data_IF_032496866243
#
_entry.id   IF_032496866243
#
_cell.length_a   1.000
_cell.length_b   1.000
_cell.length_c   1.000
_cell.angle_alpha   90.00
_cell.angle_beta   90.00
_cell.angle_gamma   90.00
#
_symmetry.space_group_name_H-M   'P 1'
#
loop_
_entity.id
_entity.type
_entity.pdbx_description
1 polymer ?
#
# COMPACT_ATOMS: atom_id res chain seq x y z
N UNK A 1 20.84 -54.13 10.32
CA UNK A 1 21.69 -53.73 11.47
C UNK A 1 21.14 -52.76 12.37
N UNK A 2 20.26 -53.70 13.09
CA UNK A 2 19.19 -53.36 14.17
C UNK A 2 20.08 -52.09 15.24
N UNK A 3 19.17 -50.88 15.47
CA UNK A 3 19.88 -50.52 16.67
C UNK A 3 18.85 -49.46 17.20
N UNK A 4 17.79 -49.98 18.01
CA UNK A 4 16.93 -49.42 19.20
C UNK A 4 17.63 -48.67 20.49
N UNK A 5 17.25 -47.67 21.54
CA UNK A 5 17.70 -47.77 22.49
C UNK A 5 16.71 -46.38 22.86
N UNK A 6 15.73 -46.50 23.67
CA UNK A 6 15.31 -46.85 25.04
C UNK A 6 15.27 -45.55 25.75
N UNK A 7 13.93 -44.95 25.80
CA UNK A 7 13.42 -44.24 27.30
C UNK A 7 14.12 -43.89 28.45
N UNK A 8 13.87 -42.86 29.03
CA UNK A 8 14.54 -43.32 30.55
C UNK A 8 13.50 -41.67 31.06
N UNK A 9 12.46 -41.90 31.81
CA UNK A 9 11.65 -40.80 33.06
C UNK A 9 12.55 -41.17 34.15
N UNK A 10 12.66 -39.59 35.00
CA UNK A 10 12.52 -40.07 36.02
C UNK A 10 11.89 -38.90 36.63
N UNK A 11 10.66 -39.32 37.55
CA UNK A 11 9.88 -38.33 38.24
C UNK A 11 10.87 -38.31 39.67
N UNK A 12 10.10 -37.42 40.62
CA UNK A 12 10.47 -37.26 42.37
C UNK A 12 9.69 -36.03 42.80
N UNK A 13 8.44 -35.73 43.31
CA UNK A 13 8.28 -35.59 44.53
C UNK A 13 9.09 -34.26 45.05
N UNK A 14 8.13 -33.41 45.34
CA UNK A 14 7.04 -33.22 46.85
C UNK A 14 8.00 -33.05 48.14
N UNK A 15 7.55 -31.94 48.63
CA UNK A 15 7.56 -31.58 50.03
C UNK A 15 6.54 -30.34 50.31
N UNK A 16 5.47 -30.75 51.45
CA UNK A 16 4.74 -29.86 51.68
C UNK A 16 5.52 -28.78 53.00
N UNK A 17 5.14 -27.74 53.62
CA UNK A 17 4.23 -27.63 54.69
C UNK A 17 4.79 -26.74 55.60
N UNK A 18 4.95 -25.39 56.31
CA UNK A 18 3.44 -25.51 57.51
C UNK A 18 3.62 -23.81 57.76
N UNK A 19 2.09 -23.76 57.57
CA UNK A 19 0.84 -22.68 58.85
C UNK A 19 2.02 -22.33 60.15
N UNK A 20 1.63 -20.78 60.09
CA UNK A 20 1.23 -20.28 61.62
C UNK A 20 1.31 -18.60 61.13
N UNK A 21 0.75 -17.85 61.38
CA UNK A 21 -0.14 -17.43 62.50
C UNK A 21 -0.62 -15.91 62.89
N UNK A 22 -1.94 -15.46 62.96
CA UNK A 22 -2.35 -14.42 63.68
C UNK A 22 -1.58 -13.72 64.17
N UNK A 23 -2.49 -11.90 64.02
CA UNK A 23 -2.27 -10.63 64.60
C UNK A 23 -3.36 -10.15 64.38
N UNK A 24 -4.91 -10.95 65.04
CA UNK A 24 -5.66 -9.23 65.28
C UNK A 24 -5.05 -7.94 66.03
N UNK A 25 -5.20 -6.43 65.46
CA UNK A 25 -5.42 -5.30 66.42
C UNK A 25 -6.82 -4.44 65.64
N UNK A 26 -7.74 -4.50 66.16
CA UNK A 26 -8.70 -3.81 65.65
C UNK A 26 -9.01 -2.40 66.46
N UNK A 27 -9.04 -1.06 65.90
CA UNK A 27 -9.38 0.17 66.17
C UNK A 27 -10.55 1.22 65.44
N UNK A 28 -10.98 0.93 66.13
CA UNK A 28 -12.47 1.87 65.75
C UNK A 28 -12.15 3.44 65.70
N UNK A 29 -12.72 3.87 64.73
CA UNK A 29 -12.83 5.50 64.91
C UNK A 29 -13.45 6.47 64.01
N UNK A 30 -14.54 6.88 63.58
CA UNK A 30 -15.21 7.55 63.34
C UNK A 30 -15.70 8.29 61.72
N UNK A 31 -16.88 8.17 61.83
CA UNK A 31 -17.98 8.36 60.05
C UNK A 31 -17.25 10.32 59.72
N UNK A 32 -17.00 10.58 58.68
CA UNK A 32 -17.63 11.76 58.12
C UNK A 32 -18.37 11.21 57.06
N UNK A 33 -19.46 11.58 56.76
CA UNK A 33 -20.26 11.58 55.82
C UNK A 33 -19.91 12.97 55.05
N UNK A 34 -19.34 12.84 53.44
CA UNK A 34 -19.70 13.50 52.59
C UNK A 34 -19.47 13.55 51.34
N UNK A 35 -20.79 13.49 49.77
CA UNK A 35 -19.92 13.15 48.81
C UNK A 35 -20.26 12.44 47.93
N UNK A 36 -21.33 12.13 47.61
CA UNK A 36 -21.44 11.55 46.07
C UNK A 36 -20.57 12.34 44.95
N UNK A 37 -19.80 11.45 44.34
CA UNK A 37 -19.85 11.70 43.42
C UNK A 37 -19.22 10.65 42.50
N UNK A 38 -20.04 10.28 41.33
CA UNK A 38 -20.19 9.54 40.50
C UNK A 38 -18.51 9.66 39.65
N UNK A 39 -18.28 8.17 40.14
CA UNK A 39 -16.21 8.41 39.24
C UNK A 39 -16.55 6.86 38.68
N UNK A 40 -17.60 6.49 37.28
CA UNK A 40 -17.06 5.21 36.78
C UNK A 40 -16.88 6.41 35.43
N UNK A 41 -15.57 6.55 35.41
CA UNK A 41 -14.91 6.72 34.05
C UNK A 41 -13.99 5.72 33.87
N UNK A 42 -14.44 4.83 33.52
CA UNK A 42 -13.51 4.03 32.29
C UNK A 42 -13.14 5.01 31.20
N UNK A 43 -11.52 4.82 31.50
CA UNK A 43 -10.91 5.02 30.28
C UNK A 43 -10.83 4.67 29.43
N UNK A 44 -12.16 4.93 28.11
CA UNK A 44 -11.75 4.59 26.83
C UNK A 44 -10.56 4.93 26.18
N UNK A 45 -9.30 4.34 25.95
CA UNK A 45 -8.67 5.09 25.14
C UNK A 45 -9.54 4.81 23.52
N UNK A 46 -10.45 5.00 23.83
CA UNK A 46 -11.06 5.95 22.18
C UNK A 46 -10.58 7.08 21.53
N UNK A 47 -9.43 6.98 20.32
CA UNK A 47 -9.03 8.08 19.83
C UNK A 47 -10.11 9.29 20.14
N UNK A 48 -9.16 10.49 20.43
CA UNK A 48 -9.94 11.81 20.32
C UNK A 48 -10.70 11.68 18.99
N UNK A 49 -12.21 11.98 18.98
CA UNK A 49 -12.77 12.32 17.66
C UNK A 49 -12.27 13.82 17.51
N UNK A 50 -11.85 13.82 16.30
CA UNK A 50 -11.42 15.07 15.96
C UNK A 50 -12.36 15.73 15.15
N UNK A 51 -13.82 16.36 16.41
CA UNK A 51 -14.89 17.13 15.89
C UNK A 51 -14.19 18.46 15.58
N UNK A 52 -13.03 19.07 15.04
CA UNK A 52 -13.04 20.09 14.42
C UNK A 52 -11.86 20.33 13.06
N UNK A 53 -11.95 18.88 12.07
CA UNK A 53 -11.31 18.91 11.08
C UNK A 53 -12.12 19.53 9.93
N UNK A 54 -11.20 20.39 9.18
CA UNK A 54 -11.55 21.39 8.43
C UNK A 54 -12.81 20.81 7.35
N UNK A 55 -12.97 18.99 6.63
CA UNK A 55 -13.69 19.00 6.14
C UNK A 55 -14.23 17.60 6.42
N UNK A 56 -14.66 17.53 7.82
CA UNK A 56 -15.23 16.44 8.04
C UNK A 56 -16.90 16.24 7.63
N UNK A 57 -17.16 17.50 7.38
CA UNK A 57 -18.60 17.31 7.36
C UNK A 57 -18.86 16.91 5.79
N UNK A 58 -17.85 17.14 5.03
CA UNK A 58 -17.98 16.15 3.52
C UNK A 58 -17.73 15.26 3.62
N UNK A 59 -17.48 14.77 4.77
CA UNK A 59 -17.67 12.96 4.82
C UNK A 59 -19.18 12.19 4.52
N UNK A 60 -19.30 10.97 4.18
CA UNK A 60 -20.54 10.06 3.92
C UNK A 60 -20.35 9.73 5.82
N UNK A 61 -21.61 10.25 6.67
CA UNK A 61 -22.22 10.02 7.88
C UNK A 61 -21.35 8.41 8.60
N UNK A 62 -21.36 7.34 7.75
CA UNK A 62 -20.87 5.91 8.41
C UNK A 62 -19.78 6.24 8.68
N UNK A 63 -18.80 6.80 7.43
CA UNK A 63 -17.06 6.77 7.81
C UNK A 63 -16.63 7.67 8.78
N UNK A 64 -17.93 8.71 8.69
CA UNK A 64 -17.20 9.58 9.48
C UNK A 64 -17.67 9.37 11.55
N UNK A 65 -18.69 8.56 11.39
CA UNK A 65 -18.78 8.27 12.59
C UNK A 65 -18.20 6.92 12.94
N UNK A 66 -17.55 6.62 11.86
CA UNK A 66 -16.84 5.39 12.46
C UNK A 66 -15.08 6.02 12.78
N UNK A 67 -14.82 7.16 12.37
CA UNK A 67 -13.71 7.95 12.38
C UNK A 67 -12.36 6.93 11.68
N UNK A 68 -12.97 6.26 10.50
CA UNK A 68 -11.37 5.37 10.34
C UNK A 68 -12.14 5.39 8.71
N UNK A 69 -11.25 5.44 7.57
CA UNK A 69 -11.32 5.01 6.19
C UNK A 69 -9.85 3.53 6.08
N UNK A 70 -10.52 2.52 5.81
CA UNK A 70 -10.08 1.46 5.62
C UNK A 70 -9.55 1.41 3.91
N UNK A 71 -8.39 1.50 3.78
CA UNK A 71 -7.34 1.76 2.57
C UNK A 71 -7.53 0.10 2.12
N UNK A 72 -7.22 -0.52 1.08
CA UNK A 72 -6.73 -1.41 0.49
C UNK A 72 -5.34 -0.73 -0.32
N UNK A 73 -4.20 -1.70 0.20
CA UNK A 73 -2.90 -1.31 -0.33
C UNK A 73 -1.85 -2.43 -0.82
N UNK A 74 -0.77 -2.27 -1.43
CA UNK A 74 -0.11 -3.41 -2.10
C UNK A 74 1.17 -3.02 -1.26
N UNK A 75 1.41 -3.23 0.42
CA UNK A 75 2.28 -2.55 1.55
C UNK A 75 4.02 -3.57 0.73
N UNK A 76 4.28 -3.52 -0.10
CA UNK A 76 5.43 -3.73 -0.79
C UNK A 76 6.23 -3.31 -1.91
N UNK A 77 5.78 -2.03 -2.61
CA UNK A 77 6.04 -1.09 -3.33
C UNK A 77 6.76 -0.07 -2.92
N UNK A 78 7.82 0.02 -2.46
CA UNK A 78 8.69 0.49 -1.99
C UNK A 78 9.09 2.30 -3.12
N UNK A 79 8.93 3.36 -2.64
CA UNK A 79 9.06 4.41 -1.95
C UNK A 79 7.84 4.52 -2.11
N UNK A 80 6.48 3.84 -2.17
CA UNK A 80 5.00 4.41 -2.08
C UNK A 80 4.36 3.95 -1.29
N UNK A 81 4.13 2.43 -0.89
CA UNK A 81 3.88 1.73 0.43
C UNK A 81 4.71 0.88 1.20
N UNK A 82 5.39 0.51 1.70
CA UNK A 82 6.30 -0.27 2.35
C UNK A 82 6.07 -0.72 3.98
N UNK A 83 6.87 -1.60 4.74
CA UNK A 83 6.85 -2.29 6.13
C UNK A 83 8.54 -1.32 6.22
N UNK A 84 8.82 -0.55 6.60
CA UNK A 84 9.79 -0.32 7.35
C UNK A 84 10.65 -1.60 8.61
N UNK A 85 11.96 -1.14 8.88
CA UNK A 85 12.67 -2.26 9.56
C UNK A 85 11.64 -2.15 11.59
N UNK A 86 10.57 -1.23 11.62
CA UNK A 86 9.88 -1.14 12.39
C UNK A 86 8.64 -2.07 12.52
N UNK A 87 8.32 -2.83 10.98
CA UNK A 87 7.45 -3.24 10.63
C UNK A 87 5.88 -1.92 10.44
N UNK A 88 6.47 -0.78 10.89
CA UNK A 88 5.28 0.59 10.29
C UNK A 88 4.89 0.41 8.97
N UNK A 89 3.74 0.73 8.36
CA UNK A 89 3.56 1.45 7.21
C UNK A 89 4.26 2.29 6.75
N UNK A 90 4.85 2.87 6.18
CA UNK A 90 5.39 4.04 5.55
C UNK A 90 5.59 3.76 4.00
N UNK A 91 5.58 5.41 3.37
CA UNK A 91 5.64 5.69 1.87
C UNK A 91 5.49 6.80 1.64
N UNK A 92 5.25 7.47 0.21
CA UNK A 92 4.01 8.36 0.06
C UNK A 92 2.93 8.25 0.33
N UNK A 93 1.85 7.33 -0.05
CA UNK A 93 0.58 6.85 0.00
C UNK A 93 0.57 7.25 1.76
N UNK A 94 1.05 6.58 2.50
CA UNK A 94 0.31 6.39 4.29
C UNK A 94 0.75 7.90 4.66
N UNK A 95 1.50 8.60 4.25
CA UNK A 95 2.57 9.98 4.76
C UNK A 95 0.68 10.52 4.04
N UNK A 96 0.34 10.83 2.98
CA UNK A 96 -0.41 11.08 2.16
C UNK A 96 -2.03 11.13 2.95
N UNK A 97 -2.04 9.44 2.90
CA UNK A 97 -3.19 9.32 3.89
C UNK A 97 -3.36 9.84 5.49
N UNK A 98 -2.06 10.26 5.82
CA UNK A 98 -2.04 10.89 7.27
C UNK A 98 -2.84 12.62 7.47
N UNK A 99 -1.37 13.05 5.92
CA UNK A 99 -2.24 14.43 5.55
C UNK A 99 -3.68 14.46 5.22
N UNK A 100 -4.22 13.51 4.63
CA UNK A 100 -5.50 13.53 4.01
C UNK A 100 -6.69 13.50 5.08
N UNK A 101 -6.29 12.60 6.01
CA UNK A 101 -7.09 12.25 7.95
C UNK A 101 -7.15 13.37 8.30
N UNK A 102 -5.96 14.15 8.76
CA UNK A 102 -6.19 14.98 9.54
C UNK A 102 -6.89 16.58 8.85
N UNK A 103 -7.16 16.22 7.17
CA UNK A 103 -8.24 17.38 6.65
C UNK A 103 -9.57 16.86 7.21
N UNK A 104 -9.92 15.63 7.09
CA UNK A 104 -11.29 15.02 7.25
C UNK A 104 -11.62 14.66 8.28
N UNK A 105 -10.82 14.56 9.73
CA UNK A 105 -10.40 14.26 10.89
C UNK A 105 -11.00 12.44 11.32
N UNK A 106 -10.70 11.75 10.31
CA UNK A 106 -10.30 10.31 10.46
C UNK A 106 -9.20 9.55 10.01
N UNK A 107 -8.97 8.66 10.73
CA UNK A 107 -7.55 8.04 10.38
C UNK A 107 -7.93 7.54 9.25
N UNK A 108 -6.58 6.75 8.34
CA UNK A 108 -6.37 6.09 7.27
C UNK A 108 -5.87 4.46 7.60
N UNK A 109 -6.63 3.79 7.83
CA UNK A 109 -6.09 2.39 7.91
C UNK A 109 -5.60 1.58 6.78
N UNK A 110 -4.22 1.36 6.49
CA UNK A 110 -3.92 0.78 5.39
C UNK A 110 -3.68 -0.76 5.57
N UNK A 111 -4.41 -1.29 4.70
CA UNK A 111 -4.81 -2.79 4.66
C UNK A 111 -4.04 -3.55 3.39
N UNK A 112 -3.41 -4.73 4.07
CA UNK A 112 -2.79 -5.11 3.13
C UNK A 112 -3.56 -6.31 1.94
N UNK A 113 -3.24 -6.10 0.41
CA UNK A 113 -3.86 -7.08 -0.29
C UNK A 113 -2.75 -6.96 -1.46
N UNK A 114 -2.85 -7.96 -2.24
CA UNK A 114 -2.09 -8.19 -3.48
C UNK A 114 -2.70 -7.25 -4.40
N UNK A 115 -1.68 -6.58 -5.39
CA UNK A 115 -2.23 -5.29 -6.21
C UNK A 115 -3.35 -5.67 -7.03
N UNK A 116 -2.89 -6.87 -7.95
CA UNK A 116 -4.45 -7.41 -8.68
C UNK A 116 -6.09 -7.65 -7.84
N UNK A 117 -5.95 -7.53 -6.89
CA UNK A 117 -7.09 -7.72 -6.19
C UNK A 117 -7.76 -6.41 -5.26
N UNK A 118 -6.97 -5.39 -5.64
CA UNK A 118 -7.53 -4.30 -4.57
C UNK A 118 -8.90 -3.78 -4.92
N UNK A 119 -9.11 -3.68 -6.53
CA UNK A 119 -9.96 -3.28 -7.49
C UNK A 119 -11.71 -4.15 -6.92
N UNK A 120 -10.78 -5.23 -6.48
CA UNK A 120 -11.84 -6.74 -6.27
C UNK A 120 -12.42 -6.34 -4.69
N UNK A 121 -11.13 -6.12 -4.12
CA UNK A 121 -11.61 -5.70 -2.60
C UNK A 121 -12.97 -4.51 -2.35
N UNK A 122 -12.58 -3.01 -3.17
CA UNK A 122 -13.75 -2.37 -3.19
C UNK A 122 -14.76 -2.72 -3.98
N UNK A 123 -14.78 -3.66 -4.86
CA UNK A 123 -16.20 -3.67 -4.89
C UNK A 123 -17.11 -5.16 -4.19
N UNK A 124 -16.28 -5.65 -3.36
CA UNK A 124 -16.88 -6.05 -2.27
C UNK A 124 -17.32 -5.54 -0.92
N UNK A 125 -16.54 -4.43 -1.10
CA UNK A 125 -16.91 -3.47 0.18
C UNK A 125 -15.90 -4.21 1.02
N UNK A 126 -14.80 -4.32 1.29
CA UNK A 126 -13.64 -4.74 1.76
C UNK A 126 -12.47 -3.42 2.39
N UNK A 127 -12.76 -2.83 1.58
CA UNK A 127 -12.27 -1.43 1.93
C UNK A 127 -13.12 -0.27 1.11
N UNK A 128 -12.61 1.02 1.59
CA UNK A 128 -13.97 2.04 1.32
C UNK A 128 -12.96 2.83 -0.12
N UNK A 129 -11.40 2.91 0.21
CA UNK A 129 -11.22 3.26 -1.37
C UNK A 129 -9.70 2.15 -1.28
N UNK A 130 -9.05 2.16 -2.51
CA UNK A 130 -7.62 1.65 -2.52
C UNK A 130 -6.86 2.74 -3.16
N UNK A 131 -5.47 3.02 -2.30
CA UNK A 131 -4.21 3.31 -2.87
C UNK A 131 -2.76 2.87 -2.76
N UNK A 132 -2.37 3.40 -3.65
CA UNK A 132 -1.54 1.91 -4.01
C UNK A 132 -0.70 2.04 -5.47
N UNK A 133 -0.18 3.36 -5.85
CA UNK A 133 0.37 4.26 -6.78
C UNK A 133 -0.51 3.48 -8.21
N UNK A 134 -2.14 3.52 -8.10
CA UNK A 134 -2.93 2.96 -8.78
C UNK A 134 -2.73 3.66 -9.83
N UNK A 135 -2.75 3.39 -11.30
CA UNK A 135 -2.51 4.40 -12.82
C UNK A 135 -4.00 4.38 -12.84
N UNK A 136 -4.85 5.79 -13.34
CA UNK A 136 -6.16 5.90 -13.63
C UNK A 136 -5.88 5.21 -14.78
N UNK A 137 -6.49 4.25 -15.18
CA UNK A 137 -7.14 4.04 -16.73
C UNK A 137 -8.51 3.98 -17.23
N UNK A 138 -8.93 4.39 -18.71
CA UNK A 138 -10.38 3.92 -18.65
C UNK A 138 -10.87 2.42 -18.69
N UNK A 139 -9.93 1.38 -18.53
CA UNK A 139 -10.32 0.14 -18.41
C UNK A 139 -10.95 -0.17 -16.63
N UNK A 140 -10.32 0.76 -16.15
CA UNK A 140 -9.95 0.48 -14.51
C UNK A 140 -11.48 1.14 -14.11
N UNK A 141 -11.52 2.60 -14.33
CA UNK A 141 -12.78 2.97 -14.57
C UNK A 141 -14.04 2.95 -14.97
N UNK A 142 -14.13 1.91 -15.87
CA UNK A 142 -15.50 1.17 -16.35
C UNK A 142 -15.30 0.07 -16.01
N UNK A 143 -14.23 -0.76 -15.62
CA UNK A 143 -14.15 -2.02 -15.23
C UNK A 143 -13.99 -3.38 -15.71
N UNK A 144 -12.87 -3.10 -16.93
CA UNK A 144 -13.10 -3.35 -18.12
C UNK A 144 -11.67 -4.51 -18.08
N UNK A 145 -11.53 -5.63 -18.57
CA UNK A 145 -9.98 -6.34 -18.20
C UNK A 145 -9.26 -5.40 -19.41
N UNK A 146 -8.08 -5.59 -19.11
CA UNK A 146 -7.37 -4.96 -20.68
C UNK A 146 -6.96 -5.77 -21.17
N UNK A 147 -6.86 -6.88 -21.05
CA UNK A 147 -6.28 -7.99 -22.08
C UNK A 147 -7.43 -8.22 -23.12
N UNK A 148 -8.53 -8.49 -22.64
CA UNK A 148 -10.22 -9.32 -23.14
C UNK A 148 -11.17 -8.70 -24.02
N UNK A 149 -11.01 -6.86 -23.12
CA UNK A 149 -12.03 -6.17 -23.13
C UNK A 149 -13.54 -6.52 -22.77
N UNK A 150 -13.51 -7.37 -21.65
CA UNK A 150 -14.90 -8.18 -21.14
C UNK A 150 -14.42 -7.20 -19.93
N UNK A 151 -15.92 -6.76 -20.13
CA UNK A 151 -16.64 -6.13 -18.49
C UNK A 151 -16.52 -7.14 -17.33
N UNK A 152 -15.67 -6.76 -16.19
CA UNK A 152 -15.53 -7.89 -15.12
C UNK A 152 -16.05 -7.64 -13.67
N UNK A 153 -16.60 -5.94 -13.64
CA UNK A 153 -17.58 -5.56 -12.59
C UNK A 153 -17.86 -4.28 -12.86
N UNK A 154 -17.99 -3.79 -11.74
CA UNK A 154 -18.35 -2.04 -11.57
C UNK A 154 -16.90 -1.54 -11.63
N UNK A 155 -16.67 -0.54 -12.33
CA UNK A 155 -15.67 0.36 -12.59
C UNK A 155 -15.77 1.18 -11.40
N UNK A 156 -14.31 1.90 -10.63
CA UNK A 156 -14.11 2.81 -9.64
C UNK A 156 -14.14 4.85 -10.44
N UNK A 157 -14.16 5.43 -9.69
CA UNK A 157 -13.54 6.63 -9.91
C UNK A 157 -12.39 6.69 -9.45
N UNK A 158 -11.40 7.64 -9.65
CA UNK A 158 -10.24 7.94 -9.10
C UNK A 158 -10.09 9.21 -8.62
N UNK A 159 -9.39 9.54 -7.85
CA UNK A 159 -8.42 11.07 -7.22
C UNK A 159 -7.46 11.03 -7.20
N UNK A 160 -6.97 11.44 -8.79
CA UNK A 160 -5.44 11.74 -9.23
C UNK A 160 -5.02 12.38 -7.99
N UNK A 161 -3.80 12.11 -7.88
CA UNK A 161 -2.87 12.79 -6.81
C UNK A 161 -1.17 12.60 -6.97
N UNK A 162 -0.70 11.87 -8.77
CA UNK A 162 0.83 11.96 -8.72
C UNK A 162 0.78 11.31 -10.20
N UNK A 163 1.72 11.50 -11.06
CA UNK A 163 2.32 10.98 -12.33
C UNK A 163 3.34 10.66 -12.64
N UNK A 164 3.30 9.64 -12.93
CA UNK A 164 4.17 8.81 -13.13
C UNK A 164 4.40 7.71 -14.64
N UNK A 165 5.78 7.29 -15.31
CA UNK A 165 5.02 6.42 -16.17
C UNK A 165 6.36 5.07 -15.45
N UNK A 166 5.93 4.27 -16.65
CA UNK A 166 6.94 3.04 -16.54
C UNK A 166 8.46 2.82 -16.98
N UNK A 167 8.63 2.15 -16.05
CA UNK A 167 10.37 1.96 -16.69
C UNK A 167 11.32 0.43 -16.50
N UNK A 168 11.98 0.45 -17.78
CA UNK A 168 12.48 -0.61 -17.75
C UNK A 168 13.86 -0.40 -16.54
N UNK A 169 14.06 -2.25 -15.81
CA UNK A 169 15.25 -2.29 -14.98
C UNK A 169 16.10 -3.39 -15.44
N UNK A 170 17.46 -3.68 -15.29
CA UNK A 170 18.29 -4.39 -15.73
C UNK A 170 18.96 -5.07 -14.33
N UNK A 171 19.76 -6.10 -14.26
CA UNK A 171 21.00 -6.13 -13.71
C UNK A 171 22.38 -5.03 -13.76
N UNK A 172 22.57 -4.81 -12.59
CA UNK A 172 23.92 -3.49 -13.06
C UNK A 172 24.74 -3.98 -14.15
N UNK A 173 25.35 -3.41 -15.00
CA UNK A 173 26.39 -3.59 -16.10
C UNK A 173 26.34 -4.80 -16.69
N UNK A 174 25.24 -5.35 -17.41
CA UNK A 174 24.00 -6.57 -17.78
C UNK A 174 23.23 -5.96 -18.38
N UNK A 175 23.03 -5.04 -19.22
CA UNK A 175 21.57 -4.50 -19.52
C UNK A 175 21.23 -5.39 -20.71
N UNK A 176 21.79 -6.30 -21.26
CA UNK A 176 21.73 -7.56 -22.40
C UNK A 176 21.37 -6.48 -23.67
N UNK A 177 21.73 -5.48 -24.07
CA UNK A 177 21.61 -4.47 -24.85
C UNK A 177 19.84 -4.21 -25.72
N UNK A 178 19.30 -4.08 -23.95
CA UNK A 178 17.71 -3.25 -23.58
C UNK A 178 18.21 -2.01 -23.22
N UNK A 179 17.42 -1.44 -24.65
CA UNK A 179 17.32 0.24 -24.48
C UNK A 179 15.91 0.65 -24.40
N UNK A 180 15.29 0.03 -25.07
CA UNK A 180 13.58 -0.06 -25.40
C UNK A 180 12.39 -1.06 -24.85
N UNK A 181 11.49 -0.89 -25.03
CA UNK A 181 10.20 -2.14 -24.83
C UNK A 181 10.47 -3.66 -26.04
N UNK A 182 11.11 -3.03 -27.18
CA UNK A 182 10.60 -3.47 -28.45
C UNK A 182 12.20 -4.50 -28.55
N UNK A 183 13.19 -3.95 -27.80
CA UNK A 183 14.41 -4.71 -27.01
C UNK A 183 14.02 -6.30 -26.65
N UNK A 184 12.83 -5.87 -25.79
CA UNK A 184 12.66 -7.50 -25.40
C UNK A 184 12.13 -8.67 -25.82
N UNK A 185 11.85 -8.31 -27.27
CA UNK A 185 11.96 -9.67 -27.81
C UNK A 185 12.63 -10.96 -27.81
N UNK A 186 12.47 -12.16 -27.56
CA UNK A 186 13.12 -13.35 -27.03
C UNK A 186 13.91 -13.15 -26.07
N UNK A 187 13.46 -12.27 -24.99
CA UNK A 187 13.91 -12.01 -23.99
C UNK A 187 13.20 -12.33 -22.83
N UNK A 188 13.36 -12.65 -21.24
CA UNK A 188 12.77 -12.56 -20.19
C UNK A 188 12.68 -11.34 -19.30
N UNK A 189 11.15 -10.90 -18.83
CA UNK A 189 10.81 -9.89 -18.22
C UNK A 189 9.99 -10.26 -17.17
N UNK A 190 10.29 -10.12 -15.93
CA UNK A 190 9.43 -10.20 -14.76
C UNK A 190 8.97 -8.47 -14.49
N UNK A 191 7.46 -8.80 -13.90
CA UNK A 191 6.53 -7.63 -13.49
C UNK A 191 5.53 -7.92 -12.86
N UNK A 192 5.13 -7.19 -11.55
CA UNK A 192 4.43 -7.40 -10.79
C UNK A 192 2.37 -7.34 -11.88
N UNK A 193 1.86 -8.67 -11.11
CA UNK A 193 0.72 -8.92 -12.26
C UNK A 193 -0.42 -7.90 -11.76
N UNK A 194 -1.17 -7.41 -13.03
CA UNK A 194 -2.25 -6.76 -12.96
C UNK A 194 -2.20 -5.13 -13.10
N UNK A 195 -0.60 -4.69 -13.34
CA UNK A 195 -0.04 -3.20 -13.41
C UNK A 195 -0.03 -2.80 -15.16
N UNK A 196 0.43 -1.72 -14.60
CA UNK A 196 0.72 -1.45 -16.39
C UNK A 196 1.77 -1.86 -17.16
N UNK A 197 2.69 -2.24 -16.17
CA UNK A 197 4.19 -2.63 -17.01
C UNK A 197 3.53 -4.08 -17.24
N UNK A 198 2.75 -5.20 -16.43
CA UNK A 198 2.50 -6.08 -17.03
C UNK A 198 1.58 -6.40 -18.29
N UNK A 199 0.75 -5.12 -18.25
CA UNK A 199 -0.40 -5.20 -20.00
C UNK A 199 0.30 -4.71 -20.56
N UNK A 200 1.38 -3.89 -20.47
CA UNK A 200 2.52 -2.93 -21.33
C UNK A 200 3.35 -4.54 -22.29
N UNK A 201 4.11 -5.65 -21.28
CA UNK A 201 4.42 -6.20 -21.65
C UNK A 201 3.91 -7.13 -22.56
N UNK A 202 2.67 -7.74 -22.51
CA UNK A 202 1.57 -8.39 -23.00
C UNK A 202 2.08 -7.48 -24.47
N UNK A 203 0.87 -6.26 -24.45
CA UNK A 203 0.63 -5.68 -25.80
C UNK A 203 2.29 -5.73 -26.62
N UNK A 204 3.50 -5.29 -25.80
CA UNK A 204 5.00 -5.71 -26.73
C UNK A 204 4.98 -6.52 -26.95
N UNK A 205 4.90 -8.02 -26.15
CA UNK A 205 5.10 -9.16 -27.31
C UNK A 205 4.50 -9.82 -28.20
N UNK A 206 2.85 -9.22 -28.18
CA UNK A 206 2.13 -8.98 -30.03
C UNK A 206 2.88 -8.67 -31.26
N UNK A 207 3.68 -7.21 -30.57
CA UNK A 207 4.27 -6.83 -31.85
C UNK A 207 5.26 -7.22 -31.96
N UNK A 208 6.20 -8.75 -31.12
CA UNK A 208 7.15 -9.12 -31.35
C UNK A 208 7.48 -9.94 -33.08
N UNK A 209 8.37 -9.96 -33.95
CA UNK A 209 8.27 -11.04 -34.82
C UNK A 209 9.01 -11.64 -34.35
N UNK A 210 8.81 -12.46 -36.17
CA UNK A 210 9.64 -14.25 -35.95
C UNK A 210 9.92 -14.92 -35.19
N UNK A 211 8.37 -14.69 -34.50
CA UNK A 211 8.23 -15.78 -33.19
C UNK A 211 8.98 -15.23 -31.70
N UNK A 212 9.78 -14.77 -31.63
CA UNK A 212 10.46 -14.00 -30.42
C UNK A 212 9.98 -13.24 -29.47
N UNK A 213 8.67 -14.04 -29.13
CA UNK A 213 8.21 -13.21 -28.13
C UNK A 213 8.66 -12.96 -26.63
N UNK A 214 8.58 -11.72 -25.71
CA UNK A 214 8.75 -11.77 -24.76
C UNK A 214 7.93 -12.45 -23.75
N UNK A 215 8.81 -13.61 -22.84
CA UNK A 215 8.59 -13.81 -22.41
C UNK A 215 8.31 -13.53 -20.49
N UNK A 216 7.20 -13.39 -20.21
CA UNK A 216 6.98 -12.72 -19.17
C UNK A 216 6.45 -13.74 -18.02
N UNK A 217 7.20 -13.05 -16.65
CA UNK A 217 7.09 -13.58 -15.82
C UNK A 217 6.32 -13.25 -14.64
N UNK A 218 5.01 -13.27 -13.82
CA UNK A 218 4.41 -12.23 -12.87
C UNK A 218 4.73 -13.06 -11.69
N UNK A 219 4.61 -11.62 -10.93
CA UNK A 219 4.81 -11.93 -9.17
C UNK A 219 3.36 -11.51 -8.47
N UNK A 220 3.23 -11.73 -7.62
CA UNK A 220 1.83 -10.69 -6.63
C UNK A 220 2.33 -9.76 -5.97
N UNK A 221 3.94 -9.52 -5.88
CA UNK A 221 4.63 -8.29 -5.97
C UNK A 221 5.78 -7.90 -6.67
N UNK A 222 6.19 -6.54 -6.30
CA UNK A 222 7.37 -6.24 -7.26
C UNK A 222 8.43 -6.71 -6.50
N UNK A 223 8.65 -6.72 -5.07
CA UNK A 223 10.15 -7.31 -4.78
C UNK A 223 10.28 -8.76 -4.71
N UNK A 224 9.11 -9.71 -5.52
CA UNK A 224 9.32 -11.02 -5.57
C UNK A 224 10.31 -10.83 -6.86
N UNK A 225 9.88 -10.17 -8.05
CA UNK A 225 9.94 -9.64 -9.06
C UNK A 225 11.86 -9.32 -9.27
N UNK A 226 11.62 -8.13 -8.30
CA UNK A 226 13.56 -7.84 -8.07
C UNK A 226 14.26 -9.08 -7.98
N UNK A 227 13.62 -9.88 -7.12
CA UNK A 227 14.63 -10.71 -6.72
C UNK A 227 14.79 -12.06 -7.56
N UNK A 228 13.66 -11.92 -8.53
CA UNK A 228 14.02 -13.07 -9.31
C UNK A 228 14.79 -12.76 -10.59
N UNK A 229 14.73 -11.07 -10.89
CA UNK A 229 15.89 -10.38 -11.90
C UNK A 229 17.21 -10.81 -11.49
N UNK A 230 17.61 -10.30 -9.74
CA UNK A 230 18.84 -10.07 -9.00
C UNK A 230 19.51 -11.38 -9.33
N UNK A 231 18.42 -12.87 -8.95
CA UNK A 231 18.87 -14.15 -8.97
C UNK A 231 19.67 -14.72 -10.41
N UNK A 232 19.38 -13.73 -11.24
CA UNK A 232 19.61 -14.16 -12.79
C UNK A 232 18.71 -14.98 -13.13
N UNK A 233 17.62 -15.09 -13.13
CA UNK A 233 16.10 -15.74 -13.61
C UNK A 233 15.49 -14.80 -14.62
N UNK A 234 15.99 -13.57 -14.95
CA UNK A 234 15.22 -13.05 -16.00
C UNK A 234 16.08 -12.02 -16.44
N UNK A 235 16.10 -11.49 -17.34
CA UNK A 235 17.09 -10.39 -18.60
C UNK A 235 16.77 -9.17 -17.70
N UNK A 236 15.18 -8.71 -17.78
CA UNK A 236 14.98 -6.94 -17.33
C UNK A 236 13.79 -7.10 -16.59
N UNK A 237 13.41 -6.30 -15.57
CA UNK A 237 11.96 -6.22 -15.05
C UNK A 237 11.43 -4.64 -15.20
N UNK A 238 10.41 -4.80 -14.88
CA UNK A 238 9.49 -3.59 -15.32
C UNK A 238 8.51 -2.88 -13.68
N UNK A 239 9.04 -2.00 -13.37
CA UNK A 239 7.56 -1.07 -12.75
C UNK A 239 7.93 0.40 -12.74
N UNK A 240 6.65 1.42 -12.09
CA UNK A 240 5.93 2.68 -12.01
C UNK A 240 8.09 3.02 -12.11
N UNK A 241 7.95 4.18 -12.40
CA UNK A 241 9.41 5.09 -12.60
C UNK A 241 9.97 5.14 -11.08
N UNK A 242 9.14 5.34 -9.87
CA UNK A 242 9.73 5.85 -8.82
C UNK A 242 10.00 4.76 -7.78
N UNK A 243 8.98 3.86 -8.58
CA UNK A 243 9.98 2.10 -7.60
C UNK A 243 11.28 1.59 -8.36
N UNK A 244 11.32 1.69 -9.41
CA UNK A 244 12.47 1.36 -10.59
C UNK A 244 13.74 2.11 -9.50
N UNK A 245 13.11 3.26 -9.84
CA UNK A 245 14.51 4.26 -9.65
C UNK A 245 14.82 3.99 -7.98
N UNK A 246 13.96 4.14 -6.96
CA UNK A 246 14.23 3.52 -5.85
C UNK A 246 15.34 2.01 -5.87
N UNK A 247 14.79 1.00 -6.31
CA UNK A 247 14.67 -0.13 -5.98
C UNK A 247 16.79 -0.14 -6.61
N UNK A 248 17.04 0.64 -8.18
CA UNK A 248 18.77 1.43 -8.54
C UNK A 248 18.96 1.91 -7.16
N UNK A 249 18.45 2.87 -6.38
CA UNK A 249 18.91 3.46 -5.14
C UNK A 249 19.32 2.43 -4.28
N UNK A 250 18.48 1.33 -3.91
CA UNK A 250 18.73 1.00 -2.39
C UNK A 250 18.78 -0.20 -2.58
N UNK A 251 18.71 -1.49 -3.91
CA UNK A 251 18.68 -3.08 -3.48
C UNK A 251 20.20 -2.78 -4.16
N UNK A 252 21.03 -3.88 -2.53
CA UNK A 252 21.77 -4.18 -2.95
C UNK A 252 23.11 -2.50 -2.41
N UNK A 253 22.63 -1.81 -1.59
CA UNK A 253 23.42 -0.79 -1.88
C UNK A 253 23.63 0.03 -3.01
N UNK A 254 22.51 -0.01 -3.85
CA UNK A 254 22.83 0.35 -5.17
C UNK A 254 23.67 -0.21 -6.39
N UNK A 255 23.95 -1.43 -6.00
CA UNK A 255 24.33 -2.21 -6.56
C UNK A 255 24.16 -3.30 -7.37
N UNK A 256 22.22 -3.24 -7.18
CA UNK A 256 21.99 -4.77 -7.93
C UNK A 256 21.50 -4.22 -9.32
N UNK A 257 20.96 -3.37 -9.20
CA UNK A 257 20.15 -3.05 -10.45
C UNK A 257 20.84 -1.61 -11.42
N UNK A 258 19.92 -1.15 -12.47
CA UNK A 258 20.21 -0.26 -13.10
C UNK A 258 19.38 -0.28 -13.91
N UNK A 259 18.57 1.34 -14.17
CA UNK A 259 17.39 1.81 -15.33
C UNK A 259 18.06 1.48 -16.69
N UNK A 260 17.19 1.22 -17.73
CA UNK A 260 17.78 1.56 -19.13
C UNK A 260 16.04 1.84 -19.91
N UNK A 261 16.96 2.77 -20.87
CA UNK A 261 15.90 3.46 -22.02
C UNK A 261 15.02 4.56 -20.68
N UNK A 262 13.82 4.96 -22.03
CA UNK A 262 12.92 6.26 -20.87
C UNK A 262 12.24 5.39 -20.27
N UNK A 263 11.33 6.46 -19.34
CA UNK A 263 10.11 5.94 -18.77
C UNK A 263 9.17 5.93 -20.04
N UNK A 264 8.04 5.14 -20.20
CA UNK A 264 6.83 5.42 -21.04
C UNK A 264 5.58 5.37 -20.29
N UNK A 265 4.74 5.68 -20.65
CA UNK A 265 3.09 5.21 -20.41
C UNK A 265 2.87 6.46 -19.37
N UNK A 266 3.25 7.85 -19.65
CA UNK A 266 3.30 8.31 -17.96
C UNK A 266 1.12 8.91 -18.09
N UNK A 267 1.06 8.26 -16.94
CA UNK A 267 -0.20 8.65 -16.58
C UNK A 267 -0.91 9.07 -15.08
N UNK A 268 -2.18 9.32 -14.92
CA UNK A 268 -2.10 9.71 -13.15
C UNK A 268 -2.16 8.70 -12.27
N UNK A 269 -1.46 8.53 -11.12
CA UNK A 269 -2.09 7.67 -9.81
C UNK A 269 -3.20 8.14 -9.41
N UNK A 270 -4.30 7.61 -9.14
CA UNK A 270 -5.62 7.70 -8.54
C UNK A 270 -5.68 7.01 -7.34
N UNK A 271 -6.15 7.68 -6.04
CA UNK A 271 -7.35 6.93 -5.11
C UNK A 271 -8.77 6.20 -5.81
N UNK A 272 -8.77 4.93 -5.76
CA UNK A 272 -9.67 4.12 -6.49
C UNK A 272 -10.65 4.43 -5.43
N UNK A 273 -11.93 4.85 -6.13
CA UNK A 273 -13.09 4.90 -4.81
C UNK A 273 -14.31 4.33 -5.99
N UNK A 274 -15.21 3.75 -5.09
CA UNK A 274 -16.32 3.23 -5.44
C UNK A 274 -17.50 4.21 -6.52
N UNK A 275 -17.86 4.02 -7.52
CA UNK A 275 -18.77 4.72 -8.11
C UNK A 275 -19.91 4.97 -7.24
N UNK A 276 -20.23 4.28 -6.12
CA UNK A 276 -21.25 4.32 -5.45
C UNK A 276 -21.40 4.97 -4.45
N UNK A 277 -20.09 5.81 -4.54
CA UNK A 277 -20.09 6.57 -3.03
C UNK A 277 -19.01 7.50 -3.47
N UNK A 278 -19.98 8.43 -4.20
CA UNK A 278 -19.31 9.69 -4.68
C UNK A 278 -19.23 10.88 -4.13
N UNK A 279 -19.84 10.93 -2.37
CA UNK A 279 -19.64 11.34 -1.40
C UNK A 279 -18.24 11.16 -0.86
N UNK A 280 -17.67 10.06 -0.92
CA UNK A 280 -16.68 9.67 0.09
C UNK A 280 -15.49 10.59 -1.36
N UNK A 281 -15.34 10.11 -3.04
CA UNK A 281 -14.93 11.02 -3.84
C UNK A 281 -14.48 12.18 -3.59
N UNK A 282 -15.85 13.20 -3.24
CA UNK A 282 -15.64 13.91 -3.65
C UNK A 282 -14.87 15.40 -2.44
N UNK A 283 -15.32 13.87 -0.81
CA UNK A 283 -14.50 14.39 -0.10
C UNK A 283 -12.76 14.30 -0.13
N UNK A 284 -12.54 13.45 -0.52
CA UNK A 284 -11.05 12.77 -1.11
C UNK A 284 -10.39 14.07 -1.99
N UNK A 285 -11.30 14.49 -2.80
CA UNK A 285 -11.09 15.44 -3.57
C UNK A 285 -10.62 16.99 -2.98
N UNK A 286 -11.43 17.37 -2.17
CA UNK A 286 -11.69 18.25 -1.51
C UNK A 286 -10.17 18.55 -0.47
N UNK A 287 -10.19 17.22 0.20
CA UNK A 287 -8.93 17.33 1.31
C UNK A 287 -7.44 17.59 0.37
N UNK A 288 -6.90 16.82 -0.89
CA UNK A 288 -6.06 16.41 -1.37
C UNK A 288 -6.06 17.84 -1.86
N UNK A 289 -6.96 18.91 -2.40
CA UNK A 289 -6.87 20.23 -3.17
C UNK A 289 -6.35 21.22 -1.97
N UNK A 290 -6.91 21.01 -0.32
CA UNK A 290 -6.48 21.05 0.64
C UNK A 290 -5.36 21.44 1.03
N UNK A 291 -4.30 19.93 1.09
CA UNK A 291 -2.73 20.02 1.45
C UNK A 291 -2.27 20.37 0.15
N UNK A 292 -2.41 20.42 -0.75
CA UNK A 292 -2.15 20.88 -2.29
C UNK A 292 -1.79 22.50 -1.57
N UNK A 293 -2.94 23.29 -1.34
CA UNK A 293 -3.09 24.55 -1.30
C UNK A 293 -2.00 25.13 -0.15
N UNK A 294 -2.15 24.33 0.80
CA UNK A 294 -1.19 24.63 2.28
C UNK A 294 -0.10 24.39 2.15
N UNK A 295 0.86 23.63 1.11
CA UNK A 295 2.21 23.25 1.07
C UNK A 295 2.45 21.96 1.74
N UNK A 296 1.44 20.99 2.14
CA UNK A 296 1.76 19.71 3.04
C UNK A 296 2.02 18.62 2.12
N UNK A 297 0.94 18.82 1.11
CA UNK A 297 1.60 17.62 -0.33
C UNK A 297 2.90 17.66 -1.18
N UNK A 298 3.58 19.02 -0.89
CA UNK A 298 4.64 19.76 -1.63
C UNK A 298 5.93 19.18 -0.31
N UNK A 299 5.66 19.16 0.67
CA UNK A 299 6.48 18.43 1.38
C UNK A 299 6.50 17.05 1.67
N UNK A 300 5.92 16.47 1.63
CA UNK A 300 5.25 15.07 1.29
C UNK A 300 6.32 14.19 -0.02
N UNK A 301 5.94 15.17 -0.76
CA UNK A 301 6.73 14.61 -2.28
C UNK A 301 8.37 14.81 -2.23
N UNK A 302 8.40 16.11 -1.90
CA UNK A 302 9.67 16.42 -1.39
C UNK A 302 10.58 15.50 -0.23
N UNK A 303 9.97 15.02 0.63
CA UNK A 303 10.51 14.24 1.67
C UNK A 303 10.84 12.65 0.62
N UNK A 304 10.30 12.60 -0.42
CA UNK A 304 10.16 10.68 -1.11
C UNK A 304 11.52 11.11 -2.09
N UNK A 305 11.41 12.48 -2.41
CA UNK A 305 12.34 12.96 -3.51
C UNK A 305 11.86 12.80 -5.07
N UNK A 306 10.43 12.70 -5.08
CA UNK A 306 9.80 12.69 -6.35
C UNK A 306 9.07 13.80 -7.10
N UNK A 307 9.94 14.71 -6.91
CA UNK A 307 8.74 15.81 -7.36
C UNK A 307 8.35 16.13 -8.56
N UNK A 308 9.22 15.62 -9.72
CA UNK A 308 8.72 15.43 -11.18
C UNK A 308 7.43 14.53 -11.24
N UNK A 309 6.96 14.03 -10.47
CA UNK A 309 5.21 13.50 -10.61
C UNK A 309 4.55 13.88 -9.92
N UNK A 310 4.57 15.52 -8.99
CA UNK A 310 3.42 16.31 -8.50
C UNK A 310 2.62 16.92 -9.07
N UNK A 311 1.52 16.83 -8.32
CA UNK A 311 0.45 17.64 -9.33
C UNK A 311 0.20 18.84 -9.13
N UNK A 312 -0.64 19.64 -9.63
CA UNK A 312 -1.18 21.23 -8.99
C UNK A 312 -2.60 21.44 -7.86
N UNK A 313 -3.26 20.19 -8.52
CA UNK A 313 -4.30 20.00 -8.34
C UNK A 313 -5.08 18.50 -8.32
N UNK A 314 -5.74 18.28 -7.56
CA UNK A 314 -6.86 17.17 -7.70
C UNK A 314 -7.37 17.16 -9.00
N UNK A 315 -7.55 15.87 -9.29
CA UNK A 315 -8.58 15.85 -11.20
C UNK A 315 -9.30 14.15 -10.41
N UNK A 316 -10.67 14.24 -11.00
CA UNK A 316 -11.21 13.27 -11.15
C UNK A 316 -11.26 12.39 -12.28
N UNK A 317 -10.74 11.09 -12.65
CA UNK A 317 -10.91 10.34 -13.68
C UNK A 317 -9.98 10.86 -14.85
N UNK A 318 -8.97 11.88 -14.38
CA UNK A 318 -8.36 12.33 -15.32
C UNK A 318 -6.89 11.18 -16.30
N UNK A 319 -7.15 10.28 -16.11
CA UNK A 319 -6.78 9.15 -16.81
C UNK A 319 -6.89 8.81 -18.23
N UNK A 320 -6.47 8.03 -18.84
CA UNK A 320 -6.85 8.41 -20.50
C UNK A 320 -7.21 6.49 -20.87
#
# INVERSE_FOLDING_TARGET
MTARFICRTTAGKSAKSRTATVGAIAVAGALLLSGCGDQTKSKDEGGEKVSNAPLADKLPKDIRDAGVIKVGSDIAYPPVEFKDKSGKTVGIDPDLGDALGKQLGVEFQFDNGTFDTLLGGLRSKRYDLAMSAMTDTKNRQEGVDEETGKKIGTGVDFVDYFTAGVSIYTKKGDDQGIKTWSDLCGKKIVVQRGTVSHDLAKAESKKCKGGKKIAIESFDNDQQAQTRLRSGGADAGSSDFPVAAYAVKTSGGGKDFELVGEQVEAAPYGIAISKKNPELRDAIKAALDAIIKNGEYDKIISKWGVEDGSVKAAKVNGGK
#
